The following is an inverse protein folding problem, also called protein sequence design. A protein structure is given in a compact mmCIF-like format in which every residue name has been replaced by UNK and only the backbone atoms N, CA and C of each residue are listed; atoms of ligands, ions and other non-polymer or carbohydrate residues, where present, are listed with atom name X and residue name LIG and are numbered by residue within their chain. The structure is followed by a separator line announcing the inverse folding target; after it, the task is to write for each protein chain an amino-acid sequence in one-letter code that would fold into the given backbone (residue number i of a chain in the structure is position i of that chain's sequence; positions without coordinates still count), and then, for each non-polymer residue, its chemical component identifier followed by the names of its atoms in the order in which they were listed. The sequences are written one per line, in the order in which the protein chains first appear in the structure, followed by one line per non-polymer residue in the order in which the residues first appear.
data_IF_699099227239
#
_entry.id   IF_699099227239
#
_cell.length_a   1.000
_cell.length_b   1.000
_cell.length_c   1.000
_cell.angle_alpha   90.00
_cell.angle_beta   90.00
_cell.angle_gamma   90.00
#
_symmetry.space_group_name_H-M   'P 1'
#
loop_
_entity.id
_entity.type
_entity.pdbx_description
1 polymer ?
#
# COMPACT_ATOMS: atom_id res chain seq x y z
N UNK A 1 -5.10 17.74 -2.17
CA UNK A 1 -3.88 16.85 -2.12
C UNK A 1 -3.28 17.43 -2.63
N UNK A 2 -1.85 17.21 -2.00
CA UNK A 2 -0.68 18.16 -2.22
C UNK A 2 0.48 16.97 -2.95
N UNK A 3 0.95 17.04 -4.08
CA UNK A 3 1.86 15.63 -4.25
C UNK A 3 3.21 16.03 -4.17
N UNK A 4 4.05 15.23 -3.71
CA UNK A 4 5.86 15.96 -4.40
C UNK A 4 6.49 14.78 -4.75
N UNK A 5 7.23 14.60 -6.07
CA UNK A 5 7.89 13.85 -6.32
C UNK A 5 8.80 13.09 -4.99
N UNK A 6 9.32 11.63 -4.90
CA UNK A 6 10.57 10.97 -4.52
C UNK A 6 11.12 10.72 -5.22
N UNK A 7 12.50 11.21 -4.99
CA UNK A 7 13.43 10.52 -6.09
C UNK A 7 14.37 10.17 -4.91
N UNK A 8 15.14 8.54 -5.56
CA UNK A 8 16.18 7.82 -4.79
C UNK A 8 16.89 7.45 -5.99
N UNK A 9 18.12 7.88 -6.09
CA UNK A 9 18.98 7.50 -6.65
C UNK A 9 19.43 6.22 -7.36
N UNK A 10 19.00 4.80 -6.32
CA UNK A 10 18.92 4.07 -6.79
C UNK A 10 17.76 3.02 -7.44
N UNK A 11 16.59 3.44 -7.12
CA UNK A 11 15.49 2.49 -6.91
C UNK A 11 13.80 3.43 -7.78
N UNK A 12 14.59 4.45 -8.41
CA UNK A 12 13.59 5.58 -9.63
C UNK A 12 12.94 6.44 -8.85
N UNK A 13 11.46 6.99 -9.01
CA UNK A 13 10.70 7.80 -8.53
C UNK A 13 9.41 6.70 -8.02
N UNK A 14 9.08 7.95 -6.72
CA UNK A 14 7.87 7.67 -6.37
C UNK A 14 6.90 8.74 -6.31
N UNK A 15 5.96 8.70 -5.98
CA UNK A 15 4.98 9.66 -5.18
C UNK A 15 4.48 9.82 -3.86
N UNK A 16 4.78 11.59 -3.20
CA UNK A 16 4.43 11.54 -2.01
C UNK A 16 2.90 12.17 -1.93
N UNK A 17 2.12 11.32 -1.38
CA UNK A 17 0.26 12.55 -1.38
C UNK A 17 0.36 12.87 -0.12
N UNK A 18 0.11 13.85 0.57
CA UNK A 18 -0.43 14.55 1.81
C UNK A 18 -1.67 15.28 1.34
N UNK A 19 -2.46 15.54 2.44
CA UNK A 19 -3.85 16.00 2.64
C UNK A 19 -3.73 17.34 2.69
N UNK A 20 -5.15 17.67 1.77
CA UNK A 20 -5.12 18.99 2.43
C UNK A 20 -5.99 19.77 3.47
N UNK A 21 -6.16 20.69 3.90
CA UNK A 21 -6.93 20.71 5.20
C UNK A 21 -8.12 20.08 5.05
N UNK A 22 -7.85 19.34 6.03
CA UNK A 22 -8.93 18.03 6.47
C UNK A 22 -9.48 17.39 5.15
N UNK A 23 -8.71 16.22 4.38
CA UNK A 23 -9.09 16.29 3.28
C UNK A 23 -8.86 14.13 3.52
N UNK A 24 -9.79 13.62 3.75
CA UNK A 24 -10.00 12.16 4.03
C UNK A 24 -9.29 10.98 2.87
N UNK A 25 -8.05 10.40 2.98
CA UNK A 25 -7.46 9.79 2.25
C UNK A 25 -8.49 8.80 1.34
N UNK A 26 -9.99 8.33 1.99
CA UNK A 26 -11.11 7.79 1.28
C UNK A 26 -11.55 8.33 -0.16
N UNK A 27 -11.84 9.61 0.22
CA UNK A 27 -12.47 10.56 -0.98
C UNK A 27 -11.79 10.72 -1.63
N UNK A 28 -10.26 10.75 -1.64
CA UNK A 28 -9.45 11.31 -2.96
C UNK A 28 -10.07 10.89 -4.34
N UNK A 29 -9.66 11.43 -5.75
CA UNK A 29 -10.56 10.79 -6.74
C UNK A 29 -9.80 9.85 -6.97
N UNK A 30 -10.95 8.80 -7.29
CA UNK A 30 -10.09 7.08 -7.61
C UNK A 30 -9.25 7.39 -8.83
N UNK A 31 -9.97 7.58 -10.04
CA UNK A 31 -9.34 7.82 -11.24
C UNK A 31 -7.80 9.05 -11.55
N UNK A 32 -8.13 9.64 -10.67
CA UNK A 32 -6.96 10.63 -10.26
C UNK A 32 -5.66 9.52 -9.81
N UNK A 33 -5.88 8.50 -8.44
CA UNK A 33 -4.68 7.94 -7.88
C UNK A 33 -4.08 6.87 -8.42
N UNK A 34 -5.83 6.47 -9.25
CA UNK A 34 -4.74 5.36 -10.57
C UNK A 34 -3.96 5.76 -10.93
N UNK A 35 -4.06 6.44 -12.09
CA UNK A 35 -3.53 7.31 -13.16
C UNK A 35 -2.10 7.90 -12.40
N UNK A 36 -2.16 8.39 -11.48
CA UNK A 36 -0.76 8.77 -10.35
C UNK A 36 -0.04 7.44 -10.05
N UNK A 37 -0.39 6.24 -9.57
CA UNK A 37 0.30 5.06 -9.56
C UNK A 37 0.76 4.30 -10.87
N UNK A 38 0.06 4.19 -11.52
CA UNK A 38 -0.02 3.62 -12.98
C UNK A 38 1.44 4.58 -13.25
N UNK A 39 1.39 5.74 -13.13
CA UNK A 39 2.44 6.79 -13.75
C UNK A 39 3.94 6.33 -12.64
N UNK A 40 3.48 6.24 -11.44
CA UNK A 40 5.25 6.68 -10.57
C UNK A 40 5.62 5.06 -10.44
N UNK A 41 4.51 4.13 -10.27
CA UNK A 41 4.77 2.55 -9.53
C UNK A 41 4.76 2.39 -8.06
N UNK A 42 4.63 3.85 -7.90
CA UNK A 42 4.40 4.16 -6.14
C UNK A 42 3.69 5.15 -5.73
N UNK A 43 2.79 4.88 -4.76
CA UNK A 43 2.32 6.03 -3.55
C UNK A 43 2.65 6.00 -2.43
N UNK A 44 3.24 7.19 -1.58
CA UNK A 44 3.61 7.33 -0.27
C UNK A 44 2.39 7.99 0.32
N UNK A 45 1.32 7.71 1.11
CA UNK A 45 -0.07 8.39 1.78
C UNK A 45 1.01 8.60 2.82
N UNK A 46 1.27 10.45 3.02
CA UNK A 46 1.48 10.67 4.27
C UNK A 46 0.60 11.71 5.16
N UNK A 47 0.79 11.83 6.42
CA UNK A 47 0.26 12.19 6.95
C UNK A 47 -1.80 12.38 6.67
N UNK A 48 -2.07 11.05 6.18
CA UNK A 48 -3.46 11.11 6.85
C UNK A 48 -4.27 10.95 7.86
N UNK A 49 -5.40 11.10 8.40
CA UNK A 49 -5.71 10.23 10.01
C UNK A 49 -6.54 9.41 9.22
N UNK A 50 -6.04 8.01 9.55
CA UNK A 50 -6.62 6.67 9.20
C UNK A 50 -6.10 5.64 10.36
N UNK A 51 -7.15 5.15 10.57
CA UNK A 51 -6.95 4.10 11.93
C UNK A 51 -6.22 2.17 11.02
N UNK A 52 -5.97 2.00 12.10
CA UNK A 52 -5.57 0.87 10.71
C UNK A 52 -7.18 -0.23 10.80
N UNK A 53 -7.71 -0.15 11.50
CA UNK A 53 -9.20 -0.68 11.66
C UNK A 53 -9.96 -0.13 10.10
N UNK A 54 -9.66 0.60 9.86
CA UNK A 54 -10.55 0.92 8.44
C UNK A 54 -9.31 0.90 6.99
N UNK A 55 -8.13 0.53 7.45
CA UNK A 55 -7.03 0.18 6.00
C UNK A 55 -7.32 -0.52 5.24
N UNK A 56 -8.60 -1.64 5.71
CA UNK A 56 -9.16 -2.53 4.70
C UNK A 56 -10.41 -1.66 3.44
N UNK A 57 -11.07 -1.26 4.66
CA UNK A 57 -12.05 -0.02 3.53
C UNK A 57 -11.72 0.90 2.50
N UNK A 58 -10.30 1.24 2.90
CA UNK A 58 -9.46 2.04 2.28
C UNK A 58 -8.95 1.22 1.05
N UNK A 59 -8.46 0.21 1.20
CA UNK A 59 -8.01 -0.73 0.24
C UNK A 59 -8.82 -1.72 -0.66
N UNK A 60 -10.35 -1.80 -0.25
CA UNK A 60 -11.28 -2.12 -0.75
C UNK A 60 -11.72 -1.23 -2.08
N UNK A 61 -11.57 -0.12 -1.98
CA UNK A 61 -11.84 1.01 -3.25
C UNK A 61 -10.85 0.56 -4.36
N UNK A 62 -9.95 0.23 -3.98
CA UNK A 62 -9.58 -0.13 -5.04
C UNK A 62 -8.56 -1.92 -5.41
N UNK A 63 -9.31 -2.78 -4.44
CA UNK A 63 -8.96 -3.80 -4.74
C UNK A 63 -10.41 -5.02 -5.17
N UNK A 64 -10.75 -5.65 -6.00
CA UNK A 64 -11.50 -6.55 -6.29
C UNK A 64 -11.42 -7.58 -5.95
N UNK A 65 -10.16 -8.47 -5.53
CA UNK A 65 -9.91 -9.56 -4.98
C UNK A 65 -8.20 -9.75 -4.56
N UNK A 66 -8.09 -9.83 -2.98
CA UNK A 66 -7.34 -10.27 -2.32
C UNK A 66 -6.61 -11.45 -2.66
N UNK A 67 -4.94 -11.30 -2.40
CA UNK A 67 -4.54 -12.23 -2.70
C UNK A 67 -4.55 -12.82 -1.12
N UNK A 68 -4.20 -14.31 -1.24
CA UNK A 68 -4.21 -14.88 0.29
C UNK A 68 -3.34 -16.00 0.29
N UNK A 69 -1.95 -15.42 -0.17
CA UNK A 69 -0.75 -16.29 -0.06
C UNK A 69 0.07 -16.58 0.80
N UNK A 70 -0.14 -15.66 1.97
CA UNK A 70 0.68 -15.63 3.57
C UNK A 70 -0.33 -16.35 4.40
N UNK A 71 -0.64 -17.19 4.51
CA UNK A 71 -1.82 -18.33 5.12
C UNK A 71 -0.68 -18.28 6.41
N UNK A 72 0.63 -18.80 6.87
CA UNK A 72 1.22 -18.16 7.91
C UNK A 72 1.47 -17.10 8.38
N UNK A 73 1.21 -15.77 7.99
CA UNK A 73 1.56 -14.92 8.74
C UNK A 73 -0.12 -14.69 9.48
N UNK A 74 0.36 -13.55 10.95
CA UNK A 74 -1.08 -13.63 11.93
C UNK A 74 -1.25 -12.52 11.21
N UNK A 75 -2.89 -12.46 10.69
CA UNK A 75 -3.54 -11.69 10.20
C UNK A 75 -3.89 -10.92 11.66
N UNK A 76 -3.86 -9.27 11.46
CA UNK A 76 -4.01 -8.59 12.55
C UNK A 76 -5.68 -7.83 12.90
N UNK A 77 -6.22 -8.54 13.82
CA UNK A 77 -7.14 -8.09 14.39
C UNK A 77 -8.59 -9.25 13.80
N UNK A 78 -9.36 -8.15 13.60
CA UNK A 78 -10.72 -9.78 13.01
C UNK A 78 -10.54 -10.00 11.18
N UNK A 79 -9.12 -8.98 10.81
CA UNK A 79 -9.43 -8.77 9.56
C UNK A 79 -7.79 -9.91 8.77
N UNK A 80 -8.75 -10.74 8.19
CA UNK A 80 -8.23 -11.38 7.43
C UNK A 80 -7.15 -11.09 6.29
N UNK A 81 -7.82 -10.02 5.92
CA UNK A 81 -6.50 -9.03 4.69
C UNK A 81 -5.59 -8.62 5.25
N UNK A 82 -5.52 -8.18 6.46
CA UNK A 82 -4.66 -7.42 6.85
C UNK A 82 -3.68 -8.29 7.83
N UNK A 83 -2.41 -8.68 7.03
CA UNK A 83 -0.90 -8.88 8.05
C UNK A 83 -0.04 -8.40 7.85
N UNK A 84 0.76 -8.80 9.69
CA UNK A 84 2.00 -8.20 9.80
C UNK A 84 3.09 -8.65 8.68
N UNK A 85 4.03 -7.76 8.45
CA UNK A 85 5.23 -8.06 7.75
C UNK A 85 6.14 -8.64 8.81
N UNK A 86 6.63 -9.62 8.02
CA UNK A 86 7.86 -10.79 9.08
C UNK A 86 8.40 -9.96 9.81
N UNK A 87 9.16 -10.45 10.56
CA UNK A 87 9.94 -9.60 11.71
C UNK A 87 11.25 -10.52 11.39
N UNK A 88 12.16 -9.96 10.49
CA UNK A 88 13.42 -9.79 10.48
C UNK A 88 14.58 -8.85 10.01
N UNK A 89 16.11 -9.16 10.48
CA UNK A 89 16.60 -7.80 9.85
C UNK A 89 17.70 -8.99 9.13
N UNK A 90 17.37 -9.80 8.29
CA UNK A 90 18.53 -10.45 7.35
C UNK A 90 18.19 -9.73 6.17
N UNK A 91 19.23 -9.66 5.38
CA UNK A 91 19.13 -9.33 3.54
C UNK A 91 18.07 -9.94 3.26
N UNK A 92 17.37 -9.89 2.22
CA UNK A 92 16.55 -10.18 1.29
C UNK A 92 16.27 -9.94 -0.04
N UNK A 93 17.13 -10.92 -1.03
CA UNK A 93 16.77 -10.98 -2.56
C UNK A 93 15.76 -9.74 -2.83
N UNK A 94 16.50 -8.78 -3.80
CA UNK A 94 15.16 -7.94 -4.72
C UNK A 94 13.94 -9.70 -5.39
N UNK A 95 12.44 -9.45 -4.80
CA UNK A 95 11.90 -10.51 -5.43
C UNK A 95 10.60 -9.44 -5.49
N UNK A 96 9.62 -10.17 -6.41
CA UNK A 96 8.04 -9.60 -6.45
C UNK A 96 7.66 -10.55 -5.68
N UNK A 97 6.55 -10.14 -5.30
CA UNK A 97 5.53 -10.03 -3.91
C UNK A 97 4.70 -11.38 -4.96
N UNK A 98 4.50 -12.73 -4.50
CA UNK A 98 4.13 -14.05 -4.91
C UNK A 98 4.58 -14.42 -5.78
N UNK A 99 5.85 -14.41 -6.44
CA UNK A 99 6.59 -14.96 -7.68
C UNK A 99 6.42 -16.40 -7.84
N UNK A 100 6.27 -16.75 -7.10
CA UNK A 100 6.20 -18.54 -6.69
C UNK A 100 4.65 -19.00 -7.15
N UNK A 101 3.64 -17.74 -7.23
CA UNK A 101 2.03 -18.12 -7.37
C UNK A 101 1.94 -18.14 -8.66
N UNK A 102 1.02 -18.52 -9.57
CA UNK A 102 0.31 -17.91 -10.80
C UNK A 102 -0.39 -17.14 -10.70
N UNK A 103 -0.75 -16.65 -9.65
CA UNK A 103 -1.95 -15.27 -9.42
C UNK A 103 -0.80 -14.38 -7.84
N UNK A 104 0.01 -13.43 -9.07
CA UNK A 104 0.51 -12.36 -8.56
C UNK A 104 -0.20 -10.97 -7.89
N UNK A 105 -0.10 -10.09 -6.77
CA UNK A 105 -0.60 -9.84 -6.70
C UNK A 105 -0.48 -7.86 -7.90
N UNK A 106 -1.72 -7.47 -8.34
CA UNK A 106 -0.92 -6.16 -9.14
C UNK A 106 -0.44 -4.86 -7.84
N UNK A 107 -1.08 -4.99 -7.10
CA UNK A 107 -1.15 -3.88 -5.70
C UNK A 107 -0.70 -4.96 -5.11
N UNK A 108 0.38 -3.83 -3.83
CA UNK A 108 0.65 -3.93 -2.44
C UNK A 108 0.48 -3.27 -1.63
N UNK A 109 -0.24 -2.81 -0.28
CA UNK A 109 0.01 -2.17 0.63
C UNK A 109 0.44 -1.91 1.68
N UNK A 110 1.72 -1.45 2.03
CA UNK A 110 2.09 -1.64 3.42
C UNK A 110 1.55 -0.27 4.14
N UNK A 111 0.83 -0.64 5.86
CA UNK A 111 0.26 0.47 6.93
C UNK A 111 1.36 0.69 7.29
N UNK A 112 2.01 1.46 8.36
CA UNK A 112 2.84 2.39 9.51
C UNK A 112 2.09 2.38 10.10
N UNK A 113 1.81 1.57 11.39
CA UNK A 113 1.14 1.51 12.15
C UNK A 113 1.38 2.18 13.52
N UNK A 114 2.75 3.11 13.83
CA UNK A 114 3.42 3.81 14.71
C UNK A 114 4.48 5.15 13.97
#
# INVERSE_FOLDING_TARGET
MITKTISNKFYGEGLEINPSINEDIRKLDYNLIVKLFEKSGLILFRDFEIKSSEIVKLTDLYTENYANDALRRKSRMEQKEVRNVDYGNEEMALHSEASFSPNWPEIIWFFCNE
#
